data_IF_952293500634
#
_entry.id   IF_952293500634
#
_cell.length_a   1.000
_cell.length_b   1.000
_cell.length_c   1.000
_cell.angle_alpha   90.00
_cell.angle_beta   90.00
_cell.angle_gamma   90.00
#
_symmetry.space_group_name_H-M   'P 1'
#
loop_
_entity.id
_entity.type
_entity.pdbx_description
1 polymer ?
#
# COMPACT_ATOMS: atom_id res chain seq x y z
N UNK A 1 -47.64 1.41 17.43
CA UNK A 1 -45.83 2.01 17.60
C UNK A 1 -45.36 0.91 17.66
N UNK A 2 -44.82 0.79 16.43
CA UNK A 2 -43.35 0.15 15.91
C UNK A 2 -42.32 0.66 16.36
N UNK A 3 -41.75 0.40 16.74
CA UNK A 3 -39.61 0.94 16.84
C UNK A 3 -39.02 0.70 15.81
N UNK A 4 -39.00 1.10 14.37
CA UNK A 4 -38.12 0.81 13.61
C UNK A 4 -36.65 0.33 13.83
N UNK A 5 -35.76 -0.21 13.56
CA UNK A 5 -34.83 -0.52 13.89
C UNK A 5 -34.03 0.40 13.42
N UNK A 6 -33.01 1.71 14.22
CA UNK A 6 -31.92 2.40 13.36
C UNK A 6 -31.06 1.24 12.84
N UNK A 7 -30.86 1.45 11.71
CA UNK A 7 -29.90 1.23 10.80
C UNK A 7 -28.52 1.08 11.38
N UNK A 8 -27.39 0.62 11.77
CA UNK A 8 -26.38 0.35 12.35
C UNK A 8 -25.79 0.79 11.14
N UNK A 9 -25.49 2.24 10.49
CA UNK A 9 -24.71 2.57 9.20
C UNK A 9 -23.11 2.41 9.96
N UNK A 10 -22.83 1.20 9.87
CA UNK A 10 -21.35 0.60 10.60
C UNK A 10 -20.51 1.15 9.12
N UNK A 11 -19.81 2.38 9.43
CA UNK A 11 -19.08 3.11 9.00
C UNK A 11 -17.23 2.23 9.13
N UNK A 12 -16.79 1.43 7.73
CA UNK A 12 -15.84 0.66 8.07
C UNK A 12 -15.18 1.36 8.14
N UNK A 13 -13.91 1.67 10.08
CA UNK A 13 -13.31 2.05 9.93
C UNK A 13 -12.14 2.13 8.54
N UNK A 14 -12.48 3.07 8.30
CA UNK A 14 -10.94 3.49 7.67
C UNK A 14 -9.79 2.78 8.48
N UNK A 15 -8.97 1.74 8.73
CA UNK A 15 -7.96 2.02 9.99
C UNK A 15 -6.90 3.00 9.04
N UNK A 16 -6.60 4.14 9.38
CA UNK A 16 -5.56 4.87 9.37
C UNK A 16 -4.22 4.90 10.37
N UNK A 17 -2.84 4.80 9.34
CA UNK A 17 -1.90 4.59 10.31
C UNK A 17 -0.96 6.00 10.41
N UNK A 18 -0.39 6.34 10.92
CA UNK A 18 0.99 7.72 10.92
C UNK A 18 2.54 6.96 10.43
N UNK A 19 2.70 5.53 10.63
CA UNK A 19 3.80 5.07 10.25
C UNK A 19 4.13 3.22 9.80
N UNK A 20 4.83 2.98 9.42
CA UNK A 20 4.44 1.41 9.24
C UNK A 20 5.88 0.97 9.44
N UNK A 21 5.84 -0.56 9.59
CA UNK A 21 7.50 -0.90 9.65
C UNK A 21 6.88 -2.09 9.01
N UNK A 22 8.16 -3.31 9.40
CA UNK A 22 8.08 -4.76 8.48
C UNK A 22 7.41 -5.63 9.83
N UNK A 23 6.95 -5.21 10.65
CA UNK A 23 6.63 -6.36 11.87
C UNK A 23 4.56 -6.21 11.82
N UNK A 24 4.26 -4.74 11.07
CA UNK A 24 3.21 -4.37 11.01
C UNK A 24 2.64 -5.52 10.44
N UNK A 25 0.74 -5.92 9.74
CA UNK A 25 0.25 -7.21 9.09
C UNK A 25 -0.68 -6.56 8.28
N UNK A 26 -0.98 -6.81 7.16
CA UNK A 26 -2.07 -6.60 6.23
C UNK A 26 -1.31 -5.76 5.59
N UNK A 27 -2.73 -5.37 4.34
CA UNK A 27 -2.61 -4.64 2.85
C UNK A 27 -2.78 -3.51 3.60
N UNK A 28 -2.10 -2.48 3.16
CA UNK A 28 -1.75 -0.61 3.57
C UNK A 28 -1.12 -0.22 2.27
N UNK A 29 -2.07 0.81 2.12
CA UNK A 29 -1.91 1.93 0.68
C UNK A 29 -1.30 3.22 1.24
N UNK A 30 -0.16 3.59 0.58
CA UNK A 30 0.60 4.65 1.28
C UNK A 30 0.57 5.46 -0.23
N UNK A 31 -0.20 6.64 0.52
CA UNK A 31 -0.29 7.71 -0.66
C UNK A 31 1.14 8.57 -0.80
N UNK A 32 1.26 9.19 -1.56
CA UNK A 32 2.35 10.14 -1.77
C UNK A 32 2.00 11.21 -2.81
N UNK A 33 2.34 12.34 -2.99
CA UNK A 33 1.71 13.12 -3.85
C UNK A 33 1.68 13.25 -5.58
N UNK A 34 2.47 11.67 -6.39
CA UNK A 34 2.31 11.70 -7.40
C UNK A 34 1.53 10.10 -7.84
N UNK A 35 1.73 9.11 -6.62
CA UNK A 35 1.56 7.51 -6.74
C UNK A 35 1.06 7.44 -5.46
N UNK A 36 0.64 6.51 -5.17
CA UNK A 36 0.05 5.38 -4.08
C UNK A 36 1.50 3.75 -4.05
N UNK A 37 1.47 3.48 -3.18
CA UNK A 37 2.28 2.52 -3.45
C UNK A 37 1.16 1.09 -2.30
N UNK A 38 1.48 0.30 -2.90
CA UNK A 38 -0.05 -0.58 -2.10
C UNK A 38 1.48 -1.68 -1.15
N UNK A 39 1.68 -1.67 -0.09
CA UNK A 39 2.67 -2.66 0.83
C UNK A 39 1.67 -3.53 1.45
N UNK A 40 1.91 -5.11 1.11
CA UNK A 40 1.18 -6.14 1.57
C UNK A 40 2.29 -6.63 2.50
N UNK A 41 1.81 -6.58 3.88
CA UNK A 41 3.15 -7.00 4.39
C UNK A 41 2.97 -8.48 5.44
N UNK A 42 1.41 -8.88 4.92
CA UNK A 42 1.35 -10.26 5.20
C UNK A 42 2.38 -11.17 4.00
N UNK A 43 2.49 -10.44 3.09
CA UNK A 43 3.59 -11.99 1.70
C UNK A 43 4.81 -10.30 1.40
N UNK A 44 4.75 -9.80 2.36
CA UNK A 44 6.49 -9.22 1.92
C UNK A 44 6.38 -8.39 0.76
N UNK A 45 5.55 -7.79 0.24
CA UNK A 45 5.63 -7.32 -1.24
C UNK A 45 5.22 -6.19 -1.03
N UNK A 46 5.59 -5.52 -2.57
CA UNK A 46 5.12 -3.63 -3.04
C UNK A 46 4.82 -3.23 -3.93
N UNK A 47 3.56 -2.65 -4.51
CA UNK A 47 3.54 -2.39 -6.02
C UNK A 47 3.43 -0.82 -5.80
N UNK A 48 3.62 -0.41 -7.12
CA UNK A 48 3.46 1.23 -7.04
C UNK A 48 2.39 1.08 -7.77
N UNK A 49 1.54 2.19 -7.55
CA UNK A 49 -0.13 2.52 -8.28
C UNK A 49 0.53 4.18 -8.99
N UNK A 50 0.31 4.52 -10.31
CA UNK A 50 0.52 5.78 -10.56
C UNK A 50 -0.52 6.47 -10.42
N UNK A 51 -0.50 7.64 -9.87
CA UNK A 51 -1.12 8.62 -10.37
C UNK A 51 -1.83 9.24 -11.07
N UNK A 52 -3.66 9.51 -11.21
CA UNK A 52 -4.31 9.78 -12.50
C UNK A 52 -4.00 10.68 -13.40
N UNK A 53 -3.18 10.34 -14.35
CA UNK A 53 -2.90 10.94 -15.76
C UNK A 53 -1.37 10.76 -15.46
N UNK A 54 -0.91 10.29 -15.07
CA UNK A 54 0.61 9.67 -14.99
C UNK A 54 0.59 8.12 -15.54
N UNK A 55 1.49 7.98 -16.94
CA UNK A 55 1.86 6.75 -17.74
C UNK A 55 2.23 5.72 -16.76
N UNK A 56 1.64 4.09 -17.04
CA UNK A 56 2.01 3.31 -16.48
C UNK A 56 3.63 3.63 -16.83
N UNK A 57 4.36 2.41 -16.09
CA UNK A 57 5.77 2.11 -16.10
C UNK A 57 6.50 0.63 -15.28
N UNK A 58 7.55 0.15 -16.26
CA UNK A 58 7.70 -0.91 -15.80
C UNK A 58 7.97 -1.14 -14.34
N UNK A 59 8.03 -0.05 -13.46
CA UNK A 59 8.15 0.16 -11.57
C UNK A 59 6.67 -0.59 -11.44
N UNK A 60 5.73 -0.67 -12.02
CA UNK A 60 4.19 -0.60 -11.58
C UNK A 60 4.02 -2.31 -11.45
N UNK A 61 5.31 -2.77 -11.20
CA UNK A 61 4.78 -4.47 -11.44
C UNK A 61 4.93 -4.51 -9.44
N UNK A 62 4.56 -6.00 -8.84
CA UNK A 62 4.77 -6.42 -7.34
C UNK A 62 6.23 -7.03 -7.52
N UNK A 63 6.62 -6.33 -6.78
CA UNK A 63 8.07 -6.92 -5.95
C UNK A 63 8.24 -7.70 -4.80
N UNK A 64 8.84 -7.90 -4.60
CA UNK A 64 9.18 -8.64 -3.02
C UNK A 64 10.15 -7.62 -2.36
N UNK A 65 9.33 -7.32 -1.01
CA UNK A 65 9.58 -6.37 0.23
C UNK A 65 10.67 -6.91 1.02
N UNK A 66 12.14 -6.41 0.78
CA UNK A 66 13.26 -6.54 1.42
C UNK A 66 13.20 -5.68 3.18
N UNK A 67 13.16 -4.25 2.37
CA UNK A 67 13.41 -3.85 3.78
C UNK A 67 12.32 -2.43 3.60
N UNK A 68 11.93 -1.62 5.38
CA UNK A 68 11.00 -0.78 5.34
C UNK A 68 11.55 0.27 6.26
N UNK A 69 12.87 0.98 5.49
CA UNK A 69 13.72 2.14 6.21
C UNK A 69 12.90 3.20 6.54
N UNK A 70 11.92 3.18 5.98
CA UNK A 70 11.08 4.69 6.52
C UNK A 70 10.06 4.47 5.90
N UNK A 71 8.61 4.98 6.46
CA UNK A 71 7.15 4.73 5.83
C UNK A 71 6.28 5.62 7.30
N UNK A 72 6.13 6.52 7.25
CA UNK A 72 5.95 7.34 7.76
C UNK A 72 5.53 8.49 7.41
N UNK A 73 4.43 9.19 7.85
CA UNK A 73 3.08 10.51 7.40
C UNK A 73 4.13 11.70 7.09
N UNK A 74 4.40 12.58 6.51
CA UNK A 74 5.13 13.65 6.64
C UNK A 74 6.23 13.86 5.92
N UNK A 75 6.91 12.82 5.43
CA UNK A 75 8.29 12.38 5.62
C UNK A 75 7.97 11.36 3.80
N UNK A 76 10.02 11.26 3.50
CA UNK A 76 9.89 10.48 2.36
C UNK A 76 10.13 8.88 2.92
N UNK A 77 9.13 7.93 2.10
CA UNK A 77 9.42 6.57 2.21
C UNK A 77 10.58 6.19 1.62
N UNK A 78 11.36 5.08 2.26
CA UNK A 78 12.41 4.29 1.72
C UNK A 78 11.83 3.07 2.13
N UNK A 79 12.62 2.52 1.20
CA UNK A 79 12.61 0.84 1.01
C UNK A 79 13.35 0.38 0.21
N UNK A 80 13.83 -1.27 0.53
CA UNK A 80 14.48 -1.87 -0.97
C UNK A 80 13.73 -3.12 -0.90
N UNK A 81 13.56 -3.65 -2.69
CA UNK A 81 13.21 -4.55 -3.00
C UNK A 81 13.56 -5.79 -3.74
N UNK A 82 13.67 -6.64 -3.45
CA UNK A 82 14.47 -7.89 -4.48
C UNK A 82 14.59 -7.88 -6.02
N UNK A 83 15.94 -8.06 -6.51
CA UNK A 83 15.83 -8.03 -7.71
C UNK A 83 15.37 -9.46 -8.57
N UNK A 84 15.02 -9.32 -9.68
CA UNK A 84 14.31 -10.24 -10.55
C UNK A 84 15.67 -10.54 -11.67
N UNK A 85 16.57 -9.54 -11.40
CA UNK A 85 18.16 -9.57 -12.17
C UNK A 85 18.98 -10.14 -11.33
N UNK A 86 19.71 -11.13 -11.98
CA UNK A 86 20.52 -11.63 -10.93
C UNK A 86 22.46 -11.03 -10.55
N UNK A 87 22.41 -9.70 -11.77
CA UNK A 87 23.31 -8.85 -11.56
C UNK A 87 23.06 -8.06 -10.78
N UNK A 88 21.80 -7.52 -9.91
CA UNK A 88 21.05 -6.79 -9.26
C UNK A 88 20.53 -7.23 -7.95
N UNK A 89 21.48 -6.74 -6.75
CA UNK A 89 21.42 -7.39 -5.84
C UNK A 89 20.30 -7.06 -5.34
N UNK A 90 19.74 -5.72 -5.69
CA UNK A 90 18.25 -5.13 -4.55
C UNK A 90 18.02 -3.36 -5.29
N UNK A 91 16.81 -3.20 -5.71
CA UNK A 91 16.22 -1.99 -6.24
C UNK A 91 16.05 -1.43 -4.52
N UNK A 92 16.72 -0.13 -4.38
CA UNK A 92 16.32 1.13 -3.05
C UNK A 92 15.14 1.88 -4.29
N UNK A 93 14.36 2.49 -3.16
CA UNK A 93 13.06 2.91 -3.43
C UNK A 93 12.88 4.56 -2.50
N UNK A 94 13.26 5.53 -3.36
CA UNK A 94 12.73 6.89 -2.35
C UNK A 94 11.72 7.28 -2.88
N UNK A 95 10.34 7.52 -2.15
CA UNK A 95 9.34 8.37 -2.09
C UNK A 95 8.78 9.80 -2.35
N UNK A 96 8.49 10.29 -3.31
CA UNK A 96 7.94 11.65 -2.50
C UNK A 96 7.01 12.00 -1.11
N UNK A 97 7.05 12.72 -0.16
CA UNK A 97 6.52 12.84 0.72
C UNK A 97 4.98 11.98 0.86
N UNK A 98 4.93 11.54 1.98
CA UNK A 98 3.99 9.99 2.13
C UNK A 98 2.84 10.99 2.68
N UNK A 99 1.50 11.20 2.39
CA UNK A 99 0.86 12.04 2.80
C UNK A 99 -0.66 11.19 3.91
N UNK A 100 -0.84 9.77 3.07
CA UNK A 100 -1.84 9.28 4.23
C UNK A 100 -1.47 7.71 4.09
N UNK A 101 -1.71 7.04 5.06
CA UNK A 101 -0.92 5.33 5.32
C UNK A 101 -2.56 4.88 5.69
N UNK A 102 -3.40 4.23 4.89
CA UNK A 102 -4.54 3.24 5.17
C UNK A 102 -4.60 2.33 5.12
N UNK A 103 -5.28 1.36 5.52
CA UNK A 103 -5.56 -0.17 5.27
C UNK A 103 -6.06 -0.05 4.13
N UNK A 104 -6.15 -0.68 3.20
CA UNK A 104 -7.00 -1.78 1.78
C UNK A 104 -7.92 -2.37 2.42
N UNK A 105 -9.25 -1.98 2.29
CA UNK A 105 -10.13 -3.29 2.82
C UNK A 105 -10.08 -4.61 1.91
N UNK A 106 -9.75 -5.43 2.87
CA UNK A 106 -10.13 -7.44 2.03
C UNK A 106 -10.57 -7.11 0.80
N UNK A 107 -10.31 -6.64 0.14
CA UNK A 107 -11.02 -7.39 -1.18
C UNK A 107 -11.24 -8.63 -1.33
N UNK A 108 -12.52 -9.28 -1.09
CA UNK A 108 -13.04 -10.23 -1.70
C UNK A 108 -12.66 -10.72 -3.15
N UNK A 109 -12.67 -12.15 -2.97
CA UNK A 109 -12.22 -12.78 -4.03
C UNK A 109 -12.71 -11.81 -5.57
N UNK A 110 -11.02 -11.35 -6.16
CA UNK A 110 -11.55 -10.82 -7.58
C UNK A 110 -12.24 -12.31 -7.93
N UNK A 111 -13.44 -11.82 -8.61
CA UNK A 111 -14.27 -12.49 -9.41
C UNK A 111 -13.39 -12.15 -10.81
N UNK A 112 -12.59 -14.01 -10.98
CA UNK A 112 -11.79 -14.02 -12.35
C UNK A 112 -12.90 -13.65 -13.58
N UNK A 113 -12.45 -12.63 -14.31
CA UNK A 113 -13.38 -13.11 -15.35
C UNK A 113 -12.55 -13.69 -16.31
N UNK A 114 -13.67 -14.78 -17.13
CA UNK A 114 -13.37 -15.76 -17.92
C UNK A 114 -13.54 -15.47 -19.49
#
# INVERSE_FOLDING_TARGET
MRREPLIDDGDGDEEVVTELTLNDRGVWRVWTHGSSHILNLDEATVTRVPGKGRSRSINDITRPLRSLDACRVGERGRWSMSSDDVMVDFYWHVSSTIRKIEREAPHGPSAEHG
#
